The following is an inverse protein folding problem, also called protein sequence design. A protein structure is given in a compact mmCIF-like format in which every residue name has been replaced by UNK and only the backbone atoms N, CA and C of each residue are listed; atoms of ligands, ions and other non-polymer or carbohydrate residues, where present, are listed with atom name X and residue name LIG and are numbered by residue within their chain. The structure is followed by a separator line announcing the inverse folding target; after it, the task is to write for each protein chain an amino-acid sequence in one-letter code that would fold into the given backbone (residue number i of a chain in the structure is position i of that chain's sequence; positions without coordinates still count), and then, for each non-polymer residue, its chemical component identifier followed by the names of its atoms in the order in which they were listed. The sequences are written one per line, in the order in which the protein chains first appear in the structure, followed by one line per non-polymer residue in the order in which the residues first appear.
data_IF_694257377965
#
_entry.id   IF_694257377965
#
_cell.length_a   1.000
_cell.length_b   1.000
_cell.length_c   1.000
_cell.angle_alpha   90.00
_cell.angle_beta   90.00
_cell.angle_gamma   90.00
#
_symmetry.space_group_name_H-M   'P 1'
#
loop_
_entity.id
_entity.type
_entity.pdbx_description
1 polymer ?
#
# COMPACT_ATOMS: atom_id res chain seq x y z
N UNK A 1 41.10 -13.93 4.22
CA UNK A 1 41.17 -13.99 3.00
C UNK A 1 39.81 -13.43 2.25
N UNK A 2 39.52 -12.63 2.36
CA UNK A 2 38.17 -11.83 1.58
C UNK A 2 37.44 -12.34 0.21
N UNK A 3 36.20 -13.14 0.07
CA UNK A 3 36.06 -13.64 -0.86
C UNK A 3 34.58 -12.13 -1.06
N UNK A 4 35.21 -11.37 -2.20
CA UNK A 4 34.29 -10.43 -2.61
C UNK A 4 33.40 -11.13 -3.71
N UNK A 5 31.96 -11.23 -3.70
CA UNK A 5 30.89 -11.55 -4.65
C UNK A 5 31.04 -10.22 -5.48
N UNK A 6 31.85 -10.38 -6.58
CA UNK A 6 31.49 -9.55 -7.58
C UNK A 6 30.29 -9.98 -8.60
N UNK A 7 28.55 -9.28 -8.40
CA UNK A 7 27.44 -9.07 -9.12
C UNK A 7 27.65 -7.89 -9.59
N UNK A 8 27.55 -8.21 -11.28
CA UNK A 8 27.91 -7.62 -12.48
C UNK A 8 27.41 -5.97 -12.41
N UNK A 9 28.21 -5.30 -12.56
CA UNK A 9 28.05 -3.65 -12.59
C UNK A 9 27.76 -3.43 -13.84
N UNK A 10 26.72 -4.16 -14.61
CA UNK A 10 26.29 -3.64 -15.86
C UNK A 10 24.33 -3.78 -16.22
N UNK A 11 23.92 -3.01 -15.07
CA UNK A 11 22.64 -2.11 -15.38
C UNK A 11 22.50 -0.87 -14.88
N UNK A 12 23.64 -0.03 -14.40
CA UNK A 12 23.85 1.09 -13.92
C UNK A 12 23.13 2.43 -14.72
N UNK A 13 23.73 2.27 -16.38
CA UNK A 13 23.77 3.59 -16.68
C UNK A 13 23.01 4.17 -17.82
N UNK A 14 21.69 2.99 -17.67
CA UNK A 14 20.17 3.17 -18.35
C UNK A 14 19.28 4.29 -17.23
N UNK A 15 19.11 4.01 -16.46
CA UNK A 15 17.83 4.50 -15.13
C UNK A 15 18.01 5.55 -14.93
N UNK A 16 19.65 6.21 -14.98
CA UNK A 16 19.55 7.65 -13.98
C UNK A 16 19.66 9.21 -15.27
N UNK A 17 19.18 8.61 -16.84
CA UNK A 17 18.58 9.50 -17.58
C UNK A 17 16.94 9.38 -17.28
N UNK A 18 16.05 8.95 -17.18
CA UNK A 18 14.42 9.00 -16.74
C UNK A 18 14.28 9.17 -15.32
N UNK A 19 15.19 9.38 -14.11
CA UNK A 19 14.66 9.57 -13.09
C UNK A 19 14.46 10.88 -12.73
N UNK A 20 14.64 11.83 -13.37
CA UNK A 20 14.60 13.32 -13.24
C UNK A 20 12.97 13.70 -14.20
N UNK A 21 12.60 13.02 -14.76
CA UNK A 21 11.40 13.17 -14.90
C UNK A 21 10.27 12.34 -14.30
N UNK A 22 10.72 11.43 -13.33
CA UNK A 22 9.70 10.69 -12.57
C UNK A 22 9.61 11.15 -11.31
N UNK A 23 10.42 12.09 -10.47
CA UNK A 23 9.84 12.60 -9.61
C UNK A 23 9.45 14.00 -9.98
N UNK A 24 8.93 14.27 -11.35
CA UNK A 24 7.58 15.44 -11.47
C UNK A 24 6.55 14.94 -12.29
N UNK A 25 6.41 13.55 -11.91
CA UNK A 25 5.29 12.54 -12.79
C UNK A 25 4.55 12.11 -12.14
N UNK A 26 4.31 11.80 -10.56
CA UNK A 26 3.66 10.88 -9.48
C UNK A 26 2.32 11.57 -9.93
N UNK A 27 2.06 12.37 -10.02
CA UNK A 27 1.27 13.11 -10.10
C UNK A 27 0.52 13.25 -11.31
N UNK A 28 0.44 12.28 -12.26
CA UNK A 28 -0.02 11.55 -13.43
C UNK A 28 -1.48 11.74 -13.03
N UNK A 29 -2.24 13.08 -12.64
CA UNK A 29 -3.32 13.04 -12.40
C UNK A 29 -4.50 12.81 -12.70
N UNK A 30 -5.33 11.66 -12.13
CA UNK A 30 -6.58 11.70 -13.14
C UNK A 30 -7.36 12.88 -13.19
N UNK A 31 -7.11 14.29 -13.48
CA UNK A 31 -7.12 15.72 -14.19
C UNK A 31 -6.80 15.13 -15.70
N UNK A 32 -6.90 13.99 -15.92
CA UNK A 32 -7.10 13.76 -17.48
C UNK A 32 -7.81 12.28 -17.71
N UNK A 33 -8.80 11.93 -17.11
CA UNK A 33 -9.76 11.40 -17.44
C UNK A 33 -9.97 11.61 -18.83
N UNK A 34 -9.71 11.10 -20.13
CA UNK A 34 -10.10 11.62 -21.29
C UNK A 34 -11.63 11.20 -21.48
N UNK A 35 -12.37 12.70 -21.25
CA UNK A 35 -13.43 12.17 -21.57
C UNK A 35 -14.32 11.80 -22.85
N UNK A 36 -13.45 12.11 -23.54
CA UNK A 36 -13.75 12.05 -25.62
C UNK A 36 -14.84 12.83 -25.61
N UNK A 37 -15.18 13.03 -26.60
CA UNK A 37 -16.56 13.74 -27.37
C UNK A 37 -17.92 12.61 -26.52
N UNK A 38 -18.56 13.21 -25.79
CA UNK A 38 -19.84 12.86 -25.84
C UNK A 38 -20.95 13.92 -25.91
N UNK A 39 -22.05 12.95 -26.82
CA UNK A 39 -22.99 13.39 -27.27
C UNK A 39 -24.18 13.63 -26.34
N UNK A 40 -24.00 12.51 -24.61
CA UNK A 40 -25.38 12.07 -24.29
C UNK A 40 -24.52 13.19 -22.71
N UNK A 41 -23.70 12.84 -22.21
CA UNK A 41 -23.32 13.19 -20.85
C UNK A 41 -22.72 15.10 -21.00
N UNK A 42 -22.83 15.78 -20.08
CA UNK A 42 -22.23 16.87 -19.71
C UNK A 42 -20.92 16.57 -19.38
N UNK A 43 -20.29 17.69 -18.81
CA UNK A 43 -19.06 17.92 -18.83
C UNK A 43 -19.36 18.11 -17.08
N UNK A 44 -20.34 18.25 -16.42
CA UNK A 44 -20.47 18.26 -15.21
C UNK A 44 -20.53 16.60 -14.54
N UNK A 45 -21.11 15.93 -15.29
CA UNK A 45 -21.41 14.52 -14.95
C UNK A 45 -19.84 14.12 -15.33
N UNK A 46 -19.14 14.61 -16.27
CA UNK A 46 -17.55 13.53 -16.20
C UNK A 46 -17.05 14.12 -15.23
N UNK A 47 -16.69 15.61 -14.79
CA UNK A 47 -16.04 15.81 -13.21
C UNK A 47 -16.70 15.15 -12.30
N UNK A 48 -18.04 15.19 -11.97
CA UNK A 48 -18.56 14.31 -10.72
C UNK A 48 -17.82 12.55 -10.35
N UNK A 49 -17.88 12.34 -11.93
CA UNK A 49 -17.23 10.55 -11.91
C UNK A 49 -16.31 10.86 -11.63
N UNK A 50 -15.29 11.57 -12.23
CA UNK A 50 -13.71 11.50 -12.31
C UNK A 50 -13.65 11.92 -10.46
N UNK A 51 -13.82 12.59 -9.77
CA UNK A 51 -13.52 12.94 -8.52
C UNK A 51 -14.23 11.87 -7.81
N UNK A 52 -14.54 11.43 -7.95
CA UNK A 52 -15.02 9.72 -7.10
C UNK A 52 -13.92 8.84 -7.15
N UNK A 53 -13.64 8.99 -9.20
CA UNK A 53 -12.32 7.84 -9.27
C UNK A 53 -11.30 8.17 -8.27
N UNK A 54 -10.99 9.47 -8.53
CA UNK A 54 -9.98 10.15 -7.44
C UNK A 54 -9.91 9.72 -6.29
N UNK A 55 -11.12 9.68 -5.57
CA UNK A 55 -11.03 9.68 -4.14
C UNK A 55 -10.94 8.33 -3.86
N UNK A 56 -11.33 7.07 -4.74
CA UNK A 56 -11.45 5.78 -4.95
C UNK A 56 -9.86 5.18 -4.83
N UNK A 57 -9.25 5.45 -6.22
CA UNK A 57 -8.03 5.82 -6.32
C UNK A 57 -6.81 6.21 -5.40
N UNK A 58 -7.08 6.92 -4.79
CA UNK A 58 -6.13 7.90 -3.36
C UNK A 58 -6.43 6.87 -2.30
N UNK A 59 -7.33 6.34 -1.69
CA UNK A 59 -7.82 5.16 -1.05
C UNK A 59 -7.22 4.00 -1.03
N UNK A 60 -6.87 3.59 -2.55
CA UNK A 60 -6.56 2.02 -2.45
C UNK A 60 -4.91 2.66 -3.10
N UNK A 61 -4.15 3.77 -3.06
CA UNK A 61 -3.12 4.10 -3.03
C UNK A 61 -2.14 3.39 -4.03
N UNK A 62 -3.13 3.51 -5.15
CA UNK A 62 -2.70 3.55 -6.81
C UNK A 62 -2.29 4.35 -7.57
N UNK A 63 -1.35 4.10 -8.47
CA UNK A 63 -0.97 5.03 -9.27
C UNK A 63 -1.99 4.86 -10.83
N UNK A 64 -2.68 5.85 -11.43
CA UNK A 64 -3.74 5.46 -12.09
C UNK A 64 -2.40 5.63 -13.78
N UNK A 65 -2.53 4.99 -14.53
CA UNK A 65 -1.89 4.63 -15.69
C UNK A 65 -2.31 5.37 -16.61
N UNK A 66 -3.53 5.03 -17.19
CA UNK A 66 -4.58 5.47 -18.11
C UNK A 66 -5.72 5.72 -17.47
N UNK A 67 -6.83 6.53 -17.94
CA UNK A 67 -8.18 6.48 -17.67
C UNK A 67 -8.55 6.93 -18.84
N UNK A 68 -9.77 6.87 -19.53
CA UNK A 68 -10.52 7.10 -20.56
C UNK A 68 -12.39 6.24 -20.28
N UNK A 69 -13.17 7.13 -21.11
CA UNK A 69 -14.41 6.87 -21.14
C UNK A 69 -14.47 6.04 -22.22
N UNK A 70 -15.41 5.06 -22.15
CA UNK A 70 -15.69 4.48 -23.19
C UNK A 70 -16.67 4.86 -24.45
N UNK A 71 -17.09 5.80 -23.63
CA UNK A 71 -18.14 6.27 -25.26
C UNK A 71 -19.95 6.15 -25.08
N UNK A 72 -20.36 6.80 -25.67
CA UNK A 72 -21.78 6.27 -25.37
C UNK A 72 -22.26 5.24 -25.60
N UNK A 73 -22.18 4.89 -26.99
CA UNK A 73 -22.71 2.95 -27.51
C UNK A 73 -22.03 2.12 -26.22
N UNK A 74 -20.95 2.31 -25.96
CA UNK A 74 -20.17 1.50 -24.47
C UNK A 74 -21.57 1.47 -23.26
N UNK A 75 -21.93 2.41 -22.95
CA UNK A 75 -22.38 3.38 -21.66
C UNK A 75 -24.04 2.91 -22.28
N UNK A 76 -24.63 2.50 -23.35
CA UNK A 76 -26.09 2.26 -23.27
C UNK A 76 -26.01 0.50 -24.13
N UNK A 77 -24.61 0.00 -23.69
CA UNK A 77 -25.57 -1.57 -23.84
C UNK A 77 -26.16 -2.18 -22.60
N UNK A 78 -27.07 -3.15 -23.37
CA UNK A 78 -28.09 -4.17 -22.62
C UNK A 78 -27.29 -4.49 -21.16
N UNK A 79 -25.96 -5.12 -21.43
CA UNK A 79 -25.26 -5.53 -20.23
C UNK A 79 -25.19 -4.43 -18.97
N UNK A 80 -24.78 -3.33 -19.82
CA UNK A 80 -24.04 -2.86 -18.03
C UNK A 80 -25.52 -1.72 -17.60
N UNK A 81 -26.71 -1.25 -18.34
CA UNK A 81 -27.97 -0.94 -17.87
C UNK A 81 -28.69 -2.21 -17.03
N UNK A 82 -28.53 -3.55 -17.47
CA UNK A 82 -28.99 -4.62 -16.35
C UNK A 82 -28.12 -4.58 -14.98
N UNK A 83 -26.66 -4.41 -15.15
CA UNK A 83 -26.00 -4.66 -13.66
C UNK A 83 -26.04 -3.05 -13.19
N UNK A 84 -26.66 -2.04 -13.35
CA UNK A 84 -27.26 -1.18 -13.04
C UNK A 84 -28.62 -0.98 -12.26
N UNK A 85 -29.59 -1.66 -13.06
CA UNK A 85 -30.90 -1.98 -12.45
C UNK A 85 -30.62 -2.94 -11.25
N UNK A 86 -29.95 -3.62 -11.43
CA UNK A 86 -29.72 -5.04 -10.56
C UNK A 86 -29.07 -4.63 -9.12
N UNK A 87 -28.13 -3.49 -9.40
CA UNK A 87 -27.36 -2.81 -8.33
C UNK A 87 -28.59 -2.25 -7.60
N UNK A 88 -28.85 -0.91 -8.36
CA UNK A 88 -30.39 -0.50 -7.63
C UNK A 88 -31.35 -1.55 -7.22
N UNK A 89 -32.18 -2.55 -7.34
CA UNK A 89 -32.75 -3.58 -6.72
C UNK A 89 -32.10 -4.30 -5.79
N UNK A 90 -30.80 -4.60 -5.16
CA UNK A 90 -30.59 -4.83 -4.21
C UNK A 90 -30.54 -3.95 -3.08
N UNK A 91 -30.06 -2.54 -3.32
CA UNK A 91 -30.61 -1.62 -2.64
C UNK A 91 -31.62 -0.72 -1.92
N UNK A 92 -32.90 -0.98 -3.24
CA UNK A 92 -33.58 -0.21 -2.76
C UNK A 92 -35.09 -1.30 -3.00
N UNK A 93 -34.91 -2.51 -3.36
CA UNK A 93 -35.80 -3.54 -3.74
C UNK A 93 -36.78 -2.89 -4.58
N UNK A 94 -36.32 -1.44 -5.39
CA UNK A 94 -37.22 -1.66 -6.56
C UNK A 94 -36.50 -1.90 -7.71
N UNK A 95 -37.85 -2.22 -8.90
CA UNK A 95 -37.33 -1.78 -10.63
C UNK A 95 -37.83 -0.84 -10.93
N UNK A 96 -36.14 0.00 -11.14
CA UNK A 96 -36.04 0.54 -12.09
C UNK A 96 -36.69 0.67 -13.61
N UNK A 97 -37.12 1.57 -14.05
CA UNK A 97 -37.62 1.39 -15.98
C UNK A 97 -36.41 1.40 -16.46
N UNK A 98 -36.08 0.67 -17.55
CA UNK A 98 -34.59 0.65 -18.35
C UNK A 98 -34.02 1.89 -18.60
N UNK A 99 -35.29 3.16 -19.17
CA UNK A 99 -34.79 4.73 -19.40
C UNK A 99 -34.79 5.25 -19.10
N UNK A 100 -35.10 4.90 -17.52
CA UNK A 100 -34.69 5.86 -16.08
C UNK A 100 -32.88 5.32 -15.72
N UNK A 101 -31.97 5.27 -16.27
CA UNK A 101 -30.43 4.89 -16.49
C UNK A 101 -29.79 5.36 -17.39
N UNK A 102 -28.94 5.95 -16.42
CA UNK A 102 -27.86 6.43 -17.28
C UNK A 102 -26.68 5.72 -16.51
N UNK A 103 -26.06 5.58 -17.50
CA UNK A 103 -24.81 4.53 -17.07
C UNK A 103 -23.59 5.30 -18.16
N UNK A 104 -22.22 5.32 -17.02
CA UNK A 104 -21.17 5.36 -17.50
C UNK A 104 -19.90 4.76 -17.46
N UNK A 105 -19.28 4.45 -18.59
CA UNK A 105 -18.22 3.01 -18.82
C UNK A 105 -16.98 3.62 -18.56
N UNK A 106 -16.10 3.94 -18.01
CA UNK A 106 -14.56 4.00 -17.93
C UNK A 106 -13.64 3.01 -17.72
N UNK A 107 -12.62 3.08 -18.82
CA UNK A 107 -11.66 2.13 -18.46
C UNK A 107 -10.47 3.06 -17.43
N UNK A 108 -10.34 2.09 -17.21
CA UNK A 108 -8.97 2.27 -15.70
C UNK A 108 -7.87 1.32 -15.80
N UNK A 109 -6.90 1.72 -15.94
CA UNK A 109 -5.27 0.92 -16.12
C UNK A 109 -5.00 1.67 -14.78
N UNK A 110 -4.93 0.65 -13.85
CA UNK A 110 -3.51 1.11 -12.54
C UNK A 110 -2.86 0.27 -11.66
N UNK A 111 -1.90 0.69 -11.02
CA UNK A 111 -0.90 -0.15 -10.52
C UNK A 111 -0.78 0.17 -9.23
N UNK A 112 -0.61 -0.21 -7.80
CA UNK A 112 -0.43 -0.10 -6.58
C UNK A 112 0.86 0.74 -6.37
N UNK A 113 0.76 1.79 -5.91
CA UNK A 113 1.76 2.52 -5.50
C UNK A 113 2.79 1.99 -4.56
N UNK A 114 4.34 1.51 -4.45
CA UNK A 114 4.91 1.19 -3.86
C UNK A 114 5.34 2.08 -2.73
N UNK A 115 4.39 2.25 -1.92
CA UNK A 115 4.75 3.14 -0.12
C UNK A 115 4.61 2.25 0.90
N UNK A 116 5.77 2.47 1.56
CA UNK A 116 5.88 2.09 2.99
C UNK A 116 4.55 1.37 3.91
N UNK A 117 3.49 2.14 3.04
CA UNK A 117 2.04 1.79 4.11
C UNK A 117 1.31 1.00 2.80
N UNK A 118 1.52 0.96 1.49
CA UNK A 118 1.35 -0.20 0.74
C UNK A 118 1.60 -1.35 1.04
N UNK A 119 2.82 -1.24 1.16
CA UNK A 119 3.58 -2.48 1.73
C UNK A 119 3.33 -2.96 2.55
N UNK A 120 3.44 -2.57 3.98
CA UNK A 120 2.72 -2.96 5.19
C UNK A 120 1.53 -3.99 4.78
N UNK A 121 0.22 -2.86 4.36
CA UNK A 121 -1.15 -3.55 3.89
C UNK A 121 -0.78 -4.67 3.14
N UNK A 122 -0.42 -4.82 2.12
CA UNK A 122 -0.01 -6.11 1.37
C UNK A 122 1.02 -7.09 2.10
N UNK A 123 1.42 -6.92 3.53
CA UNK A 123 2.09 -7.93 4.33
C UNK A 123 0.88 -8.47 4.83
N UNK A 124 0.17 -7.73 5.40
CA UNK A 124 -1.29 -8.22 5.89
C UNK A 124 -2.19 -9.25 5.15
N UNK A 125 -2.31 -8.97 4.09
CA UNK A 125 -3.02 -9.59 3.34
C UNK A 125 -2.68 -10.92 2.56
N UNK A 126 -3.38 -12.08 2.53
CA UNK A 126 -2.88 -13.29 2.38
C UNK A 126 -2.78 -13.43 0.61
N UNK A 127 -2.87 -12.69 -0.03
CA UNK A 127 -2.46 -12.44 -1.68
C UNK A 127 -1.52 -10.97 -2.06
N UNK A 128 -0.50 -11.64 -1.40
CA UNK A 128 0.58 -10.07 -1.46
C UNK A 128 0.97 -10.18 -3.29
N UNK A 129 0.86 -10.87 -3.59
CA UNK A 129 1.27 -10.94 -5.26
C UNK A 129 0.14 -10.38 -6.52
N UNK A 130 -0.94 -10.18 -5.86
CA UNK A 130 -2.29 -9.18 -6.66
C UNK A 130 -2.00 -7.69 -6.41
N UNK A 131 -1.93 -7.47 -5.34
CA UNK A 131 -1.86 -6.13 -4.98
C UNK A 131 -1.09 -5.04 -5.63
N UNK A 132 0.48 -6.02 -6.20
CA UNK A 132 1.27 -4.46 -7.06
C UNK A 132 1.31 -5.16 -9.16
N UNK A 133 0.35 -5.85 -9.29
CA UNK A 133 0.01 -6.14 -10.72
C UNK A 133 -0.53 -4.15 -11.08
N UNK A 134 -0.13 -4.95 -12.04
CA UNK A 134 -0.96 -3.70 -13.39
C UNK A 134 -2.83 -4.32 -13.25
N UNK A 135 -3.48 -3.61 -12.99
CA UNK A 135 -4.66 -3.57 -13.41
C UNK A 135 -5.56 -3.03 -14.28
N UNK A 136 -5.89 -3.53 -15.18
CA UNK A 136 -6.94 -3.22 -16.17
C UNK A 136 -8.49 -3.58 -15.97
N UNK A 137 -9.25 -2.42 -15.54
CA UNK A 137 -10.68 -2.32 -14.77
C UNK A 137 -11.55 -1.67 -15.65
N UNK A 138 -12.68 -2.52 -15.78
CA UNK A 138 -14.34 -1.52 -16.32
C UNK A 138 -14.47 -1.20 -15.01
N UNK A 139 -14.86 0.38 -14.65
CA UNK A 139 -15.88 1.05 -13.69
C UNK A 139 -17.12 1.29 -14.49
N UNK A 140 -18.04 0.75 -13.83
CA UNK A 140 -19.68 1.54 -14.32
C UNK A 140 -20.37 2.40 -13.42
N UNK A 141 -20.48 3.07 -13.64
CA UNK A 141 -21.01 4.18 -13.26
C UNK A 141 -22.38 4.49 -13.36
N UNK A 142 -23.23 4.67 -12.36
CA UNK A 142 -24.75 4.63 -13.26
C UNK A 142 -25.47 5.55 -12.25
N UNK A 143 -26.63 6.54 -12.90
CA UNK A 143 -27.80 6.77 -12.16
C UNK A 143 -29.04 6.28 -12.33
N UNK A 144 -29.82 5.72 -11.32
CA UNK A 144 -31.15 5.54 -11.44
C UNK A 144 -32.03 6.25 -10.88
N UNK A 145 -32.83 7.29 -11.27
CA UNK A 145 -33.70 8.66 -11.14
C UNK A 145 -33.23 9.27 -9.65
N UNK A 146 -31.91 9.08 -9.54
CA UNK A 146 -31.52 10.08 -8.33
C UNK A 146 -30.25 11.40 -9.87
N UNK A 147 -30.12 12.69 -8.80
CA UNK A 147 -29.33 13.54 -9.12
C UNK A 147 -27.72 12.86 -9.36
N UNK A 148 -27.53 12.17 -8.41
CA UNK A 148 -25.64 11.81 -7.83
C UNK A 148 -25.45 10.22 -8.86
N UNK A 149 -24.29 10.39 -9.21
CA UNK A 149 -23.58 9.35 -10.29
C UNK A 149 -23.13 8.22 -9.24
N UNK A 150 -23.52 6.81 -9.08
CA UNK A 150 -22.81 5.74 -7.84
C UNK A 150 -22.21 4.92 -8.65
N UNK A 151 -20.87 4.11 -8.50
CA UNK A 151 -19.93 3.19 -8.61
C UNK A 151 -20.83 1.47 -8.29
N UNK A 152 -21.21 1.15 -9.21
CA UNK A 152 -22.16 0.34 -9.39
C UNK A 152 -21.74 -1.38 -9.35
N UNK A 153 -20.48 -1.54 -10.85
CA UNK A 153 -19.84 -2.40 -10.42
C UNK A 153 -18.54 -2.27 -11.04
N UNK A 154 -17.21 -3.14 -10.82
CA UNK A 154 -15.93 -3.12 -10.96
C UNK A 154 -15.82 -4.61 -12.28
N UNK A 155 -15.45 -4.51 -13.38
CA UNK A 155 -15.02 -5.53 -14.33
C UNK A 155 -13.71 -5.89 -14.50
N UNK A 156 -12.67 -6.90 -13.74
CA UNK A 156 -11.43 -6.59 -13.83
C UNK A 156 -11.09 -8.09 -15.52
N UNK A 157 -9.75 -7.50 -15.60
CA UNK A 157 -9.49 -7.80 -17.67
C UNK A 157 -8.19 -8.36 -16.97
N UNK A 158 -8.08 -9.46 -16.04
CA UNK A 158 -6.63 -9.77 -15.39
C UNK A 158 -5.36 -10.40 -16.44
N UNK A 159 -4.39 -9.70 -16.83
CA UNK A 159 -3.15 -10.39 -17.50
C UNK A 159 -1.93 -10.86 -16.50
N UNK A 160 -1.52 -11.89 -16.74
CA UNK A 160 -0.93 -12.21 -15.67
C UNK A 160 1.05 -11.59 -15.95
N UNK A 161 1.15 -10.93 -14.64
CA UNK A 161 2.78 -10.89 -14.30
C UNK A 161 3.14 -11.02 -13.00
N UNK A 162 3.94 -11.62 -12.50
CA UNK A 162 4.54 -12.05 -11.61
C UNK A 162 5.60 -11.23 -10.54
N UNK A 163 5.26 -10.61 -9.23
CA UNK A 163 6.38 -9.80 -8.41
C UNK A 163 5.59 -10.62 -7.08
N UNK A 164 6.07 -11.74 -6.29
CA UNK A 164 5.40 -12.04 -5.32
C UNK A 164 6.58 -11.50 -3.91
N UNK A 165 6.14 -10.89 -2.97
CA UNK A 165 6.94 -10.61 -2.17
C UNK A 165 6.37 -10.75 -0.80
N UNK A 166 6.67 -12.12 0.30
CA UNK A 166 5.55 -12.88 1.31
C UNK A 166 6.75 -11.85 2.21
N UNK A 167 6.02 -11.49 3.66
CA UNK A 167 6.23 -11.47 5.17
C UNK A 167 6.50 -12.86 5.57
N UNK A 168 8.01 -12.58 6.03
CA UNK A 168 8.34 -13.67 6.76
C UNK A 168 8.54 -13.36 8.27
N UNK A 169 7.89 -13.38 9.68
CA UNK A 169 8.32 -13.22 10.60
C UNK A 169 8.90 -14.33 11.49
N UNK A 170 10.64 -14.14 11.85
CA UNK A 170 11.01 -15.49 12.21
C UNK A 170 11.22 -15.38 13.47
N UNK A 171 10.71 -15.98 14.42
CA UNK A 171 9.65 -15.60 16.25
C UNK A 171 11.69 -16.44 16.95
N UNK A 172 12.25 -17.30 16.32
CA UNK A 172 13.40 -18.10 16.65
C UNK A 172 12.89 -19.47 17.85
N UNK A 173 13.65 -19.47 18.64
CA UNK A 173 13.75 -20.42 19.57
C UNK A 173 13.56 -19.70 20.84
N UNK A 174 12.67 -18.72 21.13
CA UNK A 174 13.01 -17.64 22.58
C UNK A 174 12.07 -18.87 24.04
N UNK A 175 13.08 -18.78 25.10
CA UNK A 175 12.29 -19.15 26.34
C UNK A 175 11.94 -18.22 27.11
N UNK A 176 11.61 -16.65 26.62
CA UNK A 176 10.87 -15.88 27.49
C UNK A 176 10.10 -15.26 26.81
N UNK A 177 9.52 -15.35 25.56
CA UNK A 177 8.63 -14.75 24.90
C UNK A 177 7.94 -16.03 24.32
N UNK A 178 6.69 -15.63 24.30
CA UNK A 178 5.69 -17.15 23.22
C UNK A 178 5.69 -16.50 21.58
N UNK A 179 5.93 -17.30 20.97
CA UNK A 179 5.89 -16.70 19.38
C UNK A 179 5.27 -15.64 18.51
N UNK A 180 4.15 -16.21 19.29
CA UNK A 180 2.86 -14.96 18.98
C UNK A 180 3.33 -13.63 19.47
N UNK A 181 3.70 -13.20 20.72
CA UNK A 181 4.04 -12.12 21.37
C UNK A 181 5.37 -11.71 20.44
N UNK A 182 6.01 -11.98 20.13
CA UNK A 182 6.95 -11.68 18.80
C UNK A 182 6.55 -11.43 17.37
N UNK A 183 5.72 -12.25 17.79
CA UNK A 183 4.79 -11.86 16.22
C UNK A 183 4.42 -10.54 16.11
N UNK A 184 3.33 -10.68 16.72
CA UNK A 184 2.59 -9.05 17.36
C UNK A 184 3.23 -8.08 17.89
N UNK A 185 4.85 -8.27 18.67
CA UNK A 185 5.70 -7.40 18.58
C UNK A 185 5.98 -6.87 17.17
N UNK A 186 6.27 -7.73 16.46
CA UNK A 186 7.26 -7.18 14.73
C UNK A 186 5.87 -6.11 14.24
N UNK A 187 4.86 -6.68 14.66
CA UNK A 187 3.34 -6.15 14.02
C UNK A 187 3.26 -4.82 14.53
N UNK A 188 3.67 -4.47 15.43
CA UNK A 188 3.37 -3.34 16.26
C UNK A 188 4.63 -2.48 15.98
N UNK A 189 5.62 -2.58 15.70
CA UNK A 189 6.70 -1.95 15.52
C UNK A 189 6.61 -1.55 14.41
N UNK A 190 6.40 -2.41 13.05
CA UNK A 190 5.78 -1.94 11.93
C UNK A 190 4.83 -0.62 11.40
N UNK A 191 3.85 -0.94 12.22
CA UNK A 191 2.72 -0.29 12.73
C UNK A 191 3.24 1.48 13.21
N UNK A 192 4.03 1.23 14.04
CA UNK A 192 4.72 2.32 14.87
C UNK A 192 5.91 2.96 13.45
N UNK A 193 6.65 2.20 13.08
CA UNK A 193 7.70 3.18 11.93
C UNK A 193 6.50 3.62 10.64
N UNK A 194 5.21 2.92 10.52
CA UNK A 194 4.50 3.74 9.29
C UNK A 194 3.86 4.66 9.37
N UNK A 195 3.66 4.82 11.04
CA UNK A 195 2.87 6.18 11.39
C UNK A 195 3.63 7.50 11.97
N UNK A 196 4.68 6.87 12.15
CA UNK A 196 5.60 7.65 13.06
C UNK A 196 6.59 8.68 12.01
N UNK A 197 6.35 9.98 11.87
CA UNK A 197 6.97 10.64 11.18
C UNK A 197 8.57 10.72 11.31
N UNK A 198 9.19 10.72 12.26
CA UNK A 198 10.93 10.40 12.48
C UNK A 198 11.29 9.21 11.45
N UNK A 199 10.29 8.00 11.28
CA UNK A 199 10.65 6.95 10.36
C UNK A 199 9.94 7.44 8.44
N UNK A 200 9.61 8.56 8.31
CA UNK A 200 8.54 8.41 7.57
C UNK A 200 9.54 8.14 6.05
N UNK A 201 9.16 7.04 5.30
CA UNK A 201 9.71 6.44 4.06
C UNK A 201 10.35 5.34 4.46
N UNK A 202 9.76 4.40 5.42
CA UNK A 202 10.43 3.24 5.70
C UNK A 202 9.18 2.44 6.33
N UNK A 203 9.36 0.91 5.68
CA UNK A 203 8.68 0.00 6.30
C UNK A 203 9.13 -1.41 6.68
N UNK A 204 9.17 -2.00 7.30
CA UNK A 204 9.83 -3.19 7.71
C UNK A 204 8.75 -4.29 6.99
N UNK A 205 9.50 -4.89 6.53
CA UNK A 205 9.53 -6.33 5.00
C UNK A 205 9.40 -7.54 5.72
N UNK A 206 10.78 -8.02 6.96
CA UNK A 206 11.23 -8.86 7.49
C UNK A 206 11.06 -8.35 8.77
N UNK A 207 11.10 -9.68 9.78
CA UNK A 207 11.61 -9.41 11.62
C UNK A 207 12.17 -10.92 11.99
N UNK A 208 13.07 -10.77 12.19
CA UNK A 208 13.95 -11.68 13.16
C UNK A 208 13.94 -11.09 14.61
N UNK A 209 13.65 -11.94 15.60
CA UNK A 209 13.67 -12.02 17.07
C UNK A 209 15.25 -11.92 17.33
N UNK A 210 16.12 -10.76 17.47
CA UNK A 210 17.52 -10.96 18.14
C UNK A 210 18.16 -12.22 18.86
N UNK A 211 16.70 -12.60 19.68
CA UNK A 211 17.09 -13.46 20.87
C UNK A 211 17.18 -13.41 22.22
N UNK A 212 16.94 -13.73 23.22
CA UNK A 212 16.98 -13.85 24.83
C UNK A 212 18.06 -12.99 25.25
N UNK A 213 19.30 -13.10 24.95
CA UNK A 213 20.19 -11.94 25.62
C UNK A 213 20.11 -10.48 25.38
N UNK A 214 18.80 -10.44 24.52
CA UNK A 214 18.91 -8.45 23.91
C UNK A 214 17.23 -8.17 25.13
N UNK A 215 16.94 -9.68 25.49
CA UNK A 215 15.66 -9.46 26.53
C UNK A 215 15.88 -9.45 27.66
N UNK A 216 17.10 -9.56 28.08
CA UNK A 216 17.96 -9.54 29.58
C UNK A 216 17.34 -8.80 30.23
N UNK A 217 17.48 -8.78 32.00
CA UNK A 217 17.23 -7.78 32.67
C UNK A 217 18.51 -6.77 32.44
N UNK A 218 19.66 -7.51 32.57
CA UNK A 218 20.60 -6.31 31.87
C UNK A 218 20.63 -5.75 31.03
N UNK A 219 20.35 -5.88 29.85
CA UNK A 219 19.81 -4.90 28.84
C UNK A 219 18.48 -3.77 28.97
N UNK A 220 17.73 -4.36 29.41
CA UNK A 220 16.50 -3.37 30.10
C UNK A 220 16.88 -2.46 31.10
N UNK A 221 18.05 -2.42 32.14
CA UNK A 221 18.71 -1.76 32.94
C UNK A 221 19.41 -0.89 32.42
N UNK A 222 20.24 -1.50 31.62
CA UNK A 222 20.75 -0.34 30.45
C UNK A 222 19.92 0.98 29.69
N UNK A 223 19.00 0.00 28.72
CA UNK A 223 18.04 1.29 28.95
C UNK A 223 17.15 2.31 29.52
N UNK A 224 17.27 1.59 30.61
CA UNK A 224 16.21 2.49 31.44
C UNK A 224 17.08 3.34 32.23
N UNK A 225 18.80 2.70 32.54
CA UNK A 225 19.25 4.06 33.21
C UNK A 225 19.80 5.20 31.72
N UNK A 226 19.78 4.56 30.95
CA UNK A 226 20.37 5.14 29.68
C UNK A 226 18.95 6.84 29.42
N UNK A 227 18.17 6.22 29.24
CA UNK A 227 16.96 7.09 28.77
C UNK A 227 15.89 7.85 29.96
N UNK A 228 16.56 7.44 31.02
CA UNK A 228 15.50 7.73 32.57
C UNK A 228 14.28 7.43 32.51
N UNK A 229 14.14 5.95 32.19
CA UNK A 229 13.06 5.03 31.73
C UNK A 229 12.44 4.52 32.55
N UNK A 230 11.34 3.63 32.89
CA UNK A 230 10.98 2.45 33.76
C UNK A 230 10.14 1.71 32.82
N UNK A 231 11.04 1.24 31.79
CA UNK A 231 10.12 -0.42 31.36
C UNK A 231 10.04 -0.83 31.73
N UNK A 232 9.65 -2.15 31.43
CA UNK A 232 9.31 -3.89 32.19
C UNK A 232 9.94 -4.55 31.17
N UNK A 233 10.11 -4.70 30.03
CA UNK A 233 10.28 -5.43 28.87
C UNK A 233 10.84 -4.98 27.96
N UNK A 234 11.76 -5.46 26.80
CA UNK A 234 12.63 -5.25 25.84
C UNK A 234 13.14 -6.16 24.95
N UNK A 235 13.12 -6.19 23.64
CA UNK A 235 13.14 -6.75 23.05
C UNK A 235 14.38 -6.32 21.40
N UNK A 236 14.92 -6.83 20.98
CA UNK A 236 15.76 -6.46 19.85
C UNK A 236 15.48 -7.63 18.83
N UNK A 237 14.97 -6.21 17.49
CA UNK A 237 14.40 -7.25 16.16
C UNK A 237 15.25 -6.69 15.12
N UNK A 238 15.99 -7.86 14.01
CA UNK A 238 16.73 -7.52 13.30
C UNK A 238 15.39 -7.52 12.18
N UNK A 239 15.90 -6.55 11.48
CA UNK A 239 14.93 -6.15 9.94
C UNK A 239 15.30 -5.97 9.00
N UNK A 240 14.81 -6.44 8.12
CA UNK A 240 14.83 -5.69 6.79
C UNK A 240 13.68 -5.00 6.81
N UNK A 241 13.98 -3.51 6.00
CA UNK A 241 13.33 -2.45 6.14
C UNK A 241 13.61 -1.95 4.63
N UNK A 242 12.47 -1.47 3.72
CA UNK A 242 12.04 -0.70 2.85
C UNK A 242 12.45 0.43 2.57
N UNK A 243 13.33 1.36 2.19
CA UNK A 243 13.22 2.73 2.17
C UNK A 243 12.67 3.61 0.66
N UNK A 244 11.72 3.99 1.28
CA UNK A 244 10.98 5.03 -0.22
C UNK A 244 12.09 6.11 -0.38
N UNK A 245 12.86 6.73 0.16
CA UNK A 245 13.89 7.25 -0.54
C UNK A 245 15.13 6.91 -0.85
N UNK A 246 15.63 5.61 -1.00
CA UNK A 246 16.47 4.98 -1.55
C UNK A 246 15.31 3.76 -2.39
N UNK A 247 14.62 3.31 -2.98
CA UNK A 247 13.50 2.66 -3.21
C UNK A 247 14.34 1.09 -3.39
N UNK A 248 15.11 0.88 -1.91
CA UNK A 248 15.83 -0.37 -1.83
C UNK A 248 15.14 -1.04 -0.32
N UNK A 249 15.53 -2.36 -0.03
CA UNK A 249 15.74 -2.67 1.08
C UNK A 249 17.07 -2.80 1.93
N UNK A 250 17.08 -2.11 2.95
CA UNK A 250 18.31 -2.15 4.05
C UNK A 250 17.71 -3.54 4.39
N UNK A 251 19.12 -3.87 4.60
CA UNK A 251 19.38 -5.34 5.73
C UNK A 251 20.00 -5.29 7.02
N UNK A 252 20.15 -5.95 7.22
CA UNK A 252 20.37 -5.82 8.40
C UNK A 252 20.42 -4.60 9.86
N UNK A 253 18.91 -4.09 9.68
CA UNK A 253 18.61 -3.43 10.62
C UNK A 253 18.32 -3.46 12.26
N UNK A 254 18.89 -3.03 13.04
CA UNK A 254 18.50 -3.22 14.21
C UNK A 254 17.79 -2.60 15.06
N UNK A 255 16.25 -3.08 15.54
CA UNK A 255 15.65 -1.80 16.31
C UNK A 255 15.25 -3.11 17.71
N UNK A 256 15.40 -1.71 18.49
CA UNK A 256 15.11 -2.05 20.35
C UNK A 256 13.98 -1.24 20.26
N UNK A 257 13.42 -2.14 21.19
CA UNK A 257 12.01 -1.42 21.54
C UNK A 257 11.73 -2.53 23.04
N UNK A 258 10.96 -1.27 23.85
CA UNK A 258 11.00 -1.51 25.40
C UNK A 258 8.98 -1.03 25.61
N UNK A 259 8.67 -2.07 26.34
CA UNK A 259 7.14 -1.85 27.06
C UNK A 259 7.47 -1.52 28.42
N UNK A 260 6.37 -0.41 28.94
CA UNK A 260 6.02 -0.10 30.48
C UNK A 260 4.68 -1.12 30.72
N UNK A 261 4.83 -2.49 30.52
CA UNK A 261 3.79 -3.70 31.02
C UNK A 261 3.00 -3.63 29.77
N UNK A 262 2.09 -4.20 30.15
CA UNK A 262 0.74 -4.10 28.96
C UNK A 262 0.20 -3.19 28.06
N UNK A 263 1.08 -1.96 28.33
CA UNK A 263 1.31 -0.88 27.23
C UNK A 263 1.83 -1.33 26.04
N UNK A 264 1.53 -0.16 24.63
CA UNK A 264 2.17 -0.62 23.64
C UNK A 264 3.86 -0.39 23.65
N UNK A 265 4.41 -1.65 22.93
CA UNK A 265 5.66 -0.82 22.65
C UNK A 265 6.16 -0.10 22.31
N UNK A 266 7.30 0.55 22.64
CA UNK A 266 7.40 1.84 21.95
C UNK A 266 9.48 1.80 21.37
N UNK A 267 9.73 2.04 20.28
CA UNK A 267 11.11 2.14 19.50
C UNK A 267 12.51 3.13 20.59
N UNK A 268 13.13 2.53 21.46
CA UNK A 268 13.71 2.97 22.01
C UNK A 268 15.00 3.25 21.35
N UNK A 269 15.71 2.41 20.59
CA UNK A 269 16.89 2.60 20.06
C UNK A 269 16.68 1.85 18.24
N UNK A 270 17.46 2.62 17.51
CA UNK A 270 17.41 1.82 15.97
C UNK A 270 18.98 2.19 15.37
N UNK A 271 19.26 1.27 14.70
CA UNK A 271 20.33 1.05 13.62
C UNK A 271 19.96 0.97 12.31
N UNK A 272 20.54 1.60 11.37
CA UNK A 272 20.15 1.84 9.70
C UNK A 272 21.30 1.76 9.66
N UNK A 273 22.17 0.97 8.85
CA UNK A 273 23.54 0.58 8.20
C UNK A 273 23.62 1.95 7.09
N UNK A 274 24.84 2.74 7.58
CA UNK A 274 24.77 3.54 6.36
C UNK A 274 24.07 5.28 7.06
N UNK A 275 23.20 5.07 7.75
CA UNK A 275 22.92 6.38 8.32
C UNK A 275 23.82 6.58 9.09
N UNK A 276 24.49 7.97 8.90
CA UNK A 276 24.56 8.60 10.97
C UNK A 276 23.15 8.90 11.75
N UNK A 277 23.74 8.29 12.32
CA UNK A 277 23.32 7.99 14.18
C UNK A 277 23.78 9.95 14.81
N UNK A 278 23.26 10.91 14.14
CA UNK A 278 22.98 11.81 14.63
C UNK A 278 22.22 13.42 14.19
N UNK A 279 21.64 13.79 14.14
CA UNK A 279 21.50 14.10 16.32
C UNK A 279 19.66 14.15 16.47
#
# INVERSE_FOLDING_TARGET
MKKIIAIAASVVCLIGGALAVLALSSHRSIDKITKGESSIYSDEDFDTVTEDIKYFMEKLHVTVLSSSYFGDSESSEEFYKREAMMYHYKNTHEIAAYDDIDCMVYHIRYKSTVTPRSIWEALRDTSISERFKEHDVKYLFARTGSENWELVNEFYNDGDNKYSFSPSVKTGDSKIYESNDILWTVTDIAEIVIDNKKYEGYCIVCGEYAGDEFASKEALDKINKENGTNYTDCMKIYADVYSSEDKTILTDTEWYIASKGDENWEVVEYNIPGKSTAE
#
